data_IF_533729139639
#
_entry.id   IF_533729139639
#
_cell.length_a   1.000
_cell.length_b   1.000
_cell.length_c   1.000
_cell.angle_alpha   90.00
_cell.angle_beta   90.00
_cell.angle_gamma   90.00
#
_symmetry.space_group_name_H-M   'P 1'
#
loop_
_entity.id
_entity.type
_entity.pdbx_description
1 polymer ?
#
# COMPACT_ATOMS: atom_id res chain seq x y z
N UNK A 1 -2.04 21.50 -18.68
CA UNK A 1 -1.26 20.58 -18.22
C UNK A 1 0.02 21.86 -19.02
N UNK A 2 0.85 22.92 -18.40
CA UNK A 2 1.52 23.76 -19.42
C UNK A 2 2.34 22.65 -20.00
N UNK A 3 2.95 23.37 -21.17
CA UNK A 3 3.94 22.41 -22.04
C UNK A 3 5.35 22.25 -21.00
N UNK A 4 5.63 22.35 -19.71
CA UNK A 4 6.84 20.83 -18.98
C UNK A 4 6.16 20.44 -17.79
N UNK A 5 4.88 20.22 -18.02
CA UNK A 5 4.09 19.49 -17.12
C UNK A 5 4.90 17.74 -17.05
N UNK A 6 5.32 17.92 -15.63
CA UNK A 6 5.76 16.23 -15.80
C UNK A 6 4.82 15.51 -14.09
N UNK A 7 5.11 14.06 -14.75
CA UNK A 7 4.27 12.89 -14.34
C UNK A 7 5.59 12.15 -13.11
N UNK A 8 5.24 12.06 -11.82
CA UNK A 8 6.15 12.36 -11.09
C UNK A 8 5.91 11.15 -10.53
N UNK A 9 6.26 9.96 -10.37
CA UNK A 9 6.02 8.58 -9.78
C UNK A 9 6.50 8.50 -8.49
N UNK A 10 6.85 7.95 -7.19
CA UNK A 10 7.46 8.39 -5.58
C UNK A 10 7.22 6.93 -4.64
N UNK A 11 8.01 6.38 -4.94
CA UNK A 11 8.07 5.06 -3.57
C UNK A 11 7.88 5.36 -2.46
N UNK A 12 7.44 4.96 -1.75
CA UNK A 12 7.47 5.02 -0.15
C UNK A 12 8.46 4.82 0.75
N UNK A 13 8.84 3.24 0.40
CA UNK A 13 9.70 2.94 1.77
C UNK A 13 11.33 3.05 1.15
N UNK A 14 11.82 3.53 2.03
CA UNK A 14 12.96 4.13 1.74
C UNK A 14 13.23 4.84 0.40
N UNK A 15 12.84 5.97 0.23
CA UNK A 15 12.12 6.87 -0.71
C UNK A 15 11.74 8.00 -0.37
N UNK A 16 10.20 8.19 -0.37
CA UNK A 16 9.67 9.18 0.28
C UNK A 16 9.77 8.95 2.42
N UNK A 17 9.30 8.10 2.49
CA UNK A 17 9.60 7.80 4.23
C UNK A 17 10.90 6.68 3.87
N UNK A 18 11.58 7.36 5.40
CA UNK A 18 12.62 7.17 5.73
C UNK A 18 12.84 5.52 6.50
N UNK A 19 13.67 4.94 7.23
CA UNK A 19 13.08 3.52 7.39
C UNK A 19 12.28 3.56 9.39
N UNK A 20 11.69 4.63 9.84
CA UNK A 20 11.01 4.89 10.52
C UNK A 20 9.53 5.25 9.98
N UNK A 21 9.53 5.22 8.70
CA UNK A 21 7.87 5.18 7.57
C UNK A 21 7.45 6.75 8.32
N UNK A 22 8.38 7.54 8.65
CA UNK A 22 8.48 9.04 8.79
C UNK A 22 8.61 9.76 7.39
N UNK A 23 7.64 11.14 6.68
CA UNK A 23 8.30 11.55 5.60
C UNK A 23 8.97 12.60 6.18
N UNK A 24 9.78 13.39 5.89
CA UNK A 24 10.98 14.30 6.31
C UNK A 24 10.20 15.38 6.12
N UNK A 25 10.64 16.26 6.11
CA UNK A 25 9.88 17.60 5.89
C UNK A 25 10.28 17.96 5.06
N UNK A 26 11.22 18.13 4.48
CA UNK A 26 12.49 18.65 3.33
C UNK A 26 11.71 17.72 2.05
N UNK A 27 11.24 16.95 2.17
CA UNK A 27 10.33 15.71 0.74
C UNK A 27 9.08 16.12 0.84
N UNK A 28 8.44 16.60 2.13
CA UNK A 28 6.93 17.42 2.06
C UNK A 28 6.86 19.01 1.77
N UNK A 29 8.03 19.65 1.50
CA UNK A 29 8.02 20.81 1.39
C UNK A 29 8.33 20.87 -0.36
N UNK A 30 9.23 19.78 -0.50
CA UNK A 30 9.47 19.64 -2.24
C UNK A 30 8.43 18.96 -3.16
N UNK A 31 7.35 17.99 -2.28
CA UNK A 31 6.22 17.60 -3.25
C UNK A 31 5.43 18.43 -3.22
N UNK A 32 5.14 19.70 -2.59
CA UNK A 32 4.10 20.93 -2.41
C UNK A 32 4.66 21.79 -3.64
N UNK A 33 6.30 21.87 -3.53
CA UNK A 33 6.78 23.04 -4.69
C UNK A 33 6.95 22.20 -6.22
N UNK A 34 6.81 20.88 -6.33
CA UNK A 34 6.60 20.10 -7.27
C UNK A 34 5.42 20.61 -7.79
N UNK A 35 3.98 20.33 -7.13
CA UNK A 35 2.98 20.24 -7.03
C UNK A 35 2.61 22.23 -7.82
N UNK A 36 2.76 23.09 -6.61
CA UNK A 36 3.13 24.46 -7.17
C UNK A 36 3.35 24.56 -8.84
N UNK A 37 4.52 24.06 -9.19
CA UNK A 37 4.93 24.62 -10.46
C UNK A 37 4.27 23.60 -11.33
N UNK A 38 3.35 22.96 -11.16
CA UNK A 38 2.45 22.39 -12.36
C UNK A 38 2.43 21.00 -12.30
N UNK A 39 3.35 19.92 -11.62
CA UNK A 39 3.88 18.91 -12.18
C UNK A 39 2.86 18.19 -11.18
N UNK A 40 2.39 16.73 -11.59
CA UNK A 40 1.31 15.77 -11.15
C UNK A 40 2.36 14.79 -10.36
N UNK A 41 2.34 14.65 -9.02
CA UNK A 41 2.62 13.21 -8.22
C UNK A 41 2.20 12.07 -7.98
N UNK A 42 2.47 11.25 -8.08
CA UNK A 42 1.75 9.86 -8.13
C UNK A 42 2.64 8.99 -6.73
N UNK A 43 1.55 8.38 -5.85
CA UNK A 43 2.51 7.20 -5.02
C UNK A 43 2.76 6.27 -6.10
N UNK A 44 3.87 5.44 -6.25
CA UNK A 44 4.31 3.90 -6.65
C UNK A 44 4.56 3.02 -5.25
N UNK A 45 3.99 2.25 -5.10
CA UNK A 45 4.18 1.10 -3.90
C UNK A 45 3.71 0.08 -4.09
N UNK A 46 4.46 -1.23 -3.37
CA UNK A 46 4.26 -2.22 -2.97
C UNK A 46 2.60 -2.79 -2.32
N UNK A 47 2.58 -1.58 -1.23
CA UNK A 47 1.50 -1.29 -0.50
C UNK A 47 0.05 -1.05 -0.97
N UNK A 48 -0.93 -1.85 -0.70
CA UNK A 48 -2.37 -1.78 -0.90
C UNK A 48 -2.65 -0.58 -0.53
N UNK A 49 -3.57 0.50 -1.26
CA UNK A 49 -3.91 1.69 -0.64
C UNK A 49 -4.57 1.82 0.90
N UNK A 50 -4.95 0.60 1.15
CA UNK A 50 -5.26 0.12 2.97
C UNK A 50 -4.25 0.14 3.51
N UNK A 51 -3.14 0.12 3.35
CA UNK A 51 -1.75 -0.10 4.22
C UNK A 51 -1.01 1.48 3.88
N UNK A 52 -1.90 2.26 3.19
CA UNK A 52 -0.46 3.47 3.09
C UNK A 52 -1.25 5.02 4.40
N UNK A 53 -0.62 4.84 5.08
CA UNK A 53 -1.00 5.94 6.32
C UNK A 53 -1.51 7.79 5.55
N UNK A 54 -2.23 7.95 6.41
CA UNK A 54 -2.97 9.03 5.93
C UNK A 54 -2.12 10.08 5.97
N UNK A 55 -1.01 10.42 6.59
CA UNK A 55 -0.23 11.20 7.00
C UNK A 55 0.50 11.48 5.61
N UNK A 56 0.66 10.29 4.86
CA UNK A 56 1.80 10.25 3.30
C UNK A 56 -0.09 10.41 2.12
N UNK A 57 -1.27 10.34 2.66
CA UNK A 57 -2.06 10.56 1.57
C UNK A 57 -2.22 12.11 1.80
N UNK A 58 -2.40 12.68 2.95
CA UNK A 58 -2.52 13.91 3.00
C UNK A 58 -1.90 14.85 2.69
N UNK A 59 -0.48 14.59 1.77
CA UNK A 59 0.49 15.23 1.10
C UNK A 59 -0.54 15.26 -0.20
N UNK A 60 -1.33 15.18 -0.38
CA UNK A 60 -2.37 15.45 -2.00
C UNK A 60 -1.42 14.84 -2.82
N UNK A 61 -1.49 13.96 -3.38
CA UNK A 61 -0.87 13.41 -4.77
C UNK A 61 -1.93 13.25 -5.39
N UNK A 62 -2.00 13.26 -6.49
CA UNK A 62 -2.77 13.16 -7.67
C UNK A 62 -3.24 11.77 -7.94
N UNK A 63 -2.63 10.63 -7.53
CA UNK A 63 -3.01 9.36 -7.58
C UNK A 63 -1.70 8.38 -7.28
N UNK A 64 -2.50 7.31 -7.24
CA UNK A 64 -1.75 5.69 -6.28
C UNK A 64 -1.51 4.89 -7.56
N UNK A 65 -0.01 4.61 -7.64
CA UNK A 65 -0.30 2.76 -8.45
C UNK A 65 -0.07 1.81 -6.85
N UNK A 66 -0.44 0.98 -6.72
CA UNK A 66 -0.64 0.17 -5.54
C UNK A 66 -0.43 -1.33 -5.93
N UNK A 67 0.05 -1.94 -4.88
CA UNK A 67 0.24 -3.74 -5.18
C UNK A 67 1.26 -4.19 -6.41
N UNK A 68 2.16 -3.32 -5.96
CA UNK A 68 3.30 -3.42 -7.23
C UNK A 68 2.54 -3.15 -8.52
N UNK A 69 1.70 -2.11 -8.86
CA UNK A 69 1.04 -2.34 -10.28
C UNK A 69 -0.16 -3.06 -10.47
N UNK A 70 -0.52 -3.52 -9.67
CA UNK A 70 -1.96 -4.61 -9.37
C UNK A 70 -3.71 -3.17 -9.54
N UNK A 71 -3.37 -2.54 -8.84
CA UNK A 71 -4.08 -1.06 -9.00
C UNK A 71 -3.46 0.09 -9.46
N UNK A 72 -4.01 0.94 -9.75
CA UNK A 72 -4.29 2.56 -10.15
C UNK A 72 -5.29 3.32 -9.84
N UNK A 73 -4.98 3.88 -8.86
CA UNK A 73 -6.11 5.51 -8.78
C UNK A 73 -5.44 6.39 -9.52
N UNK A 74 -6.55 7.60 -9.69
CA UNK A 74 -6.31 9.16 -9.92
C UNK A 74 -7.40 9.40 -8.72
N UNK A 75 -7.11 10.57 -7.83
CA UNK A 75 -8.15 10.77 -6.74
C UNK A 75 -8.46 9.59 -6.18
N UNK A 76 -9.66 9.57 -5.98
CA UNK A 76 -10.75 9.23 -5.38
C UNK A 76 -11.02 7.87 -6.86
N UNK A 77 -10.61 7.91 -7.92
CA UNK A 77 -11.61 7.43 -8.99
C UNK A 77 -10.24 6.04 -9.50
N UNK A 78 -10.75 4.95 -9.70
CA UNK A 78 -10.65 3.48 -10.05
C UNK A 78 -10.02 3.10 -11.25
N UNK A 79 -8.76 3.27 -11.77
CA UNK A 79 -8.55 3.12 -12.71
C UNK A 79 -8.35 1.22 -13.50
N UNK A 80 -7.90 0.68 -12.74
CA UNK A 80 -8.11 -0.58 -12.54
C UNK A 80 -7.52 -1.50 -11.55
N UNK A 81 -7.51 -2.59 -11.45
CA UNK A 81 -7.37 -3.50 -10.26
C UNK A 81 -7.39 -4.81 -11.01
N UNK A 82 -6.36 -5.59 -10.68
CA UNK A 82 -6.09 -6.92 -11.10
C UNK A 82 -6.43 -7.43 -9.70
N UNK A 83 -7.27 -8.43 -9.76
CA UNK A 83 -7.28 -9.49 -8.51
C UNK A 83 -6.55 -10.61 -8.98
N UNK A 84 -6.25 -11.63 -8.15
CA UNK A 84 -5.45 -12.77 -7.89
C UNK A 84 -7.15 -13.55 -8.11
N UNK A 85 -7.46 -14.55 -9.23
CA UNK A 85 -8.47 -15.60 -9.59
C UNK A 85 -9.12 -16.33 -8.01
N UNK A 86 -9.92 -16.96 -7.91
CA UNK A 86 -10.17 -17.45 -6.66
C UNK A 86 -9.46 -18.72 -6.98
N UNK A 87 -9.63 -19.61 -7.98
CA UNK A 87 -8.77 -20.76 -7.99
C UNK A 87 -7.45 -20.85 -7.82
N UNK A 88 -6.43 -19.43 -8.18
CA UNK A 88 -5.37 -19.61 -7.62
C UNK A 88 -4.79 -18.85 -6.07
N UNK A 89 -5.81 -18.53 -5.57
CA UNK A 89 -5.83 -18.43 -4.33
C UNK A 89 -6.06 -19.72 -3.25
N UNK A 90 -7.02 -20.68 -3.47
CA UNK A 90 -7.71 -21.84 -3.15
C UNK A 90 -5.98 -22.68 -2.83
N UNK A 91 -5.43 -22.51 -4.83
CA UNK A 91 -4.16 -23.51 -4.89
C UNK A 91 -3.21 -22.83 -3.74
N UNK A 92 -2.98 -21.47 -3.78
CA UNK A 92 -1.96 -21.02 -2.43
C UNK A 92 -2.26 -21.83 -1.11
N UNK A 93 -3.88 -21.73 -1.14
CA UNK A 93 -4.18 -21.90 0.40
C UNK A 93 -4.19 -23.63 0.39
N UNK A 94 -4.10 -24.67 -0.21
CA UNK A 94 -3.61 -25.98 -0.24
C UNK A 94 -2.74 -26.04 -0.48
N UNK A 95 -1.37 -25.19 -0.68
CA UNK A 95 -0.08 -25.40 -0.57
C UNK A 95 0.27 -24.98 0.98
N UNK A 96 0.01 -24.14 1.21
CA UNK A 96 0.33 -23.67 2.86
C UNK A 96 0.26 -24.55 3.76
N UNK A 97 -1.54 -25.07 3.78
CA UNK A 97 -1.87 -26.28 4.46
C UNK A 97 -1.01 -27.48 4.19
N UNK A 98 -0.98 -28.01 3.36
CA UNK A 98 0.36 -28.89 2.87
C UNK A 98 1.33 -29.17 3.66
N UNK A 99 2.08 -27.86 3.43
CA UNK A 99 3.55 -27.14 3.37
C UNK A 99 3.51 -26.95 4.96
N UNK A 100 2.55 -26.54 5.80
CA UNK A 100 2.39 -26.65 7.24
C UNK A 100 2.80 -24.88 7.48
N UNK A 101 2.24 -23.76 6.22
CA UNK A 101 2.83 -22.40 6.36
C UNK A 101 1.68 -21.66 6.96
N UNK A 102 1.85 -21.23 8.47
CA UNK A 102 0.49 -21.04 9.31
C UNK A 102 1.04 -19.45 9.42
N UNK A 103 1.80 -18.80 8.77
CA UNK A 103 1.76 -17.24 8.52
C UNK A 103 2.30 -16.77 7.21
N UNK A 104 0.79 -16.13 6.69
CA UNK A 104 0.54 -15.49 5.66
C UNK A 104 -0.19 -14.23 5.35
N UNK A 105 -0.04 -13.20 4.63
CA UNK A 105 -1.26 -12.25 4.47
C UNK A 105 -1.72 -12.42 3.16
N UNK A 106 -3.27 -11.71 2.87
CA UNK A 106 -3.64 -11.21 1.71
C UNK A 106 -3.51 -9.41 1.82
N UNK A 107 -3.56 -9.25 0.60
CA UNK A 107 -3.87 -7.61 0.45
C UNK A 107 -5.09 -7.62 -0.35
N UNK A 108 -5.86 -7.19 0.05
CA UNK A 108 -7.54 -7.03 -0.58
C UNK A 108 -7.47 -5.66 -1.01
N UNK A 109 -9.01 -5.50 -1.96
CA UNK A 109 -9.30 -4.17 -2.18
C UNK A 109 -9.68 -3.09 -1.15
N UNK A 110 -10.32 -3.38 -0.22
CA UNK A 110 -10.98 -3.22 1.23
C UNK A 110 -10.28 -3.30 2.31
N UNK A 111 -9.10 -4.26 2.55
CA UNK A 111 -8.44 -4.35 3.41
C UNK A 111 -7.11 -5.26 2.89
N UNK A 112 -6.79 -6.04 4.40
CA UNK A 112 -5.62 -6.74 4.53
C UNK A 112 -6.42 -8.04 5.15
N UNK A 113 -6.01 -9.24 5.14
CA UNK A 113 -6.26 -10.46 5.36
C UNK A 113 -5.49 -11.54 6.05
N UNK A 114 -4.75 -11.64 7.32
CA UNK A 114 -4.15 -12.23 7.78
C UNK A 114 -4.40 -13.33 8.86
N UNK A 115 -3.25 -14.26 8.52
CA UNK A 115 -3.67 -15.58 9.29
C UNK A 115 -3.78 -15.84 10.49
N UNK A 116 -4.00 -16.63 11.43
CA UNK A 116 -3.79 -16.85 12.89
C UNK A 116 -2.13 -16.53 13.15
N UNK A 117 -1.17 -17.10 12.52
CA UNK A 117 0.08 -17.81 12.43
C UNK A 117 1.11 -16.24 12.61
N UNK A 118 -0.11 -15.71 11.29
CA UNK A 118 0.94 -14.18 10.68
C UNK A 118 0.58 -12.48 12.48
N UNK A 119 -0.60 -12.88 13.07
CA UNK A 119 -1.11 -12.55 14.03
C UNK A 119 0.12 -12.23 15.27
N UNK A 120 0.41 -13.85 15.62
CA UNK A 120 1.04 -14.23 16.54
C UNK A 120 2.56 -13.62 16.28
N UNK A 121 2.89 -13.90 15.13
CA UNK A 121 4.46 -13.26 14.82
C UNK A 121 4.56 -11.81 15.15
N UNK A 122 3.27 -11.40 14.17
CA UNK A 122 3.14 -9.25 15.07
C UNK A 122 3.27 -9.33 16.26
N UNK A 123 2.38 -9.78 17.37
CA UNK A 123 2.61 -9.91 18.62
C UNK A 123 3.87 -9.93 19.31
N UNK A 124 4.28 -10.94 19.04
CA UNK A 124 5.36 -11.88 19.52
C UNK A 124 7.10 -10.92 18.85
N UNK A 125 6.54 -9.34 18.00
CA UNK A 125 7.63 -8.75 17.75
C UNK A 125 7.02 -7.59 18.63
N UNK A 126 6.23 -7.36 19.57
CA UNK A 126 5.36 -6.28 20.06
C UNK A 126 4.54 -5.21 19.50
N UNK A 127 4.48 -5.93 18.31
CA UNK A 127 3.33 -4.94 17.50
C UNK A 127 2.04 -5.24 17.57
N UNK A 128 1.44 -4.40 17.90
CA UNK A 128 -0.16 -4.84 18.15
C UNK A 128 -0.89 -4.20 17.24
N UNK A 129 -2.10 -5.65 16.87
CA UNK A 129 -2.74 -5.42 15.52
C UNK A 129 -3.49 -4.07 16.11
N UNK A 130 -4.15 -3.16 15.72
CA UNK A 130 -5.63 -2.64 16.15
C UNK A 130 -6.64 -2.77 14.69
N UNK A 131 -7.40 -3.88 15.60
CA UNK A 131 -8.39 -4.23 14.67
C UNK A 131 -9.52 -3.37 13.95
N UNK A 132 -9.23 -2.03 14.21
CA UNK A 132 -10.10 -1.09 13.18
C UNK A 132 -9.65 -0.60 12.12
N UNK A 133 -8.12 -0.48 11.81
CA UNK A 133 -7.43 0.17 10.88
C UNK A 133 -7.07 -0.21 9.52
N UNK A 134 -7.11 -1.65 9.45
CA UNK A 134 -6.67 -2.42 8.18
C UNK A 134 -6.61 -4.20 7.99
N UNK A 135 -7.17 -4.83 8.95
CA UNK A 135 -7.82 -6.41 8.83
C UNK A 135 -8.80 -6.90 8.95
N UNK A 136 -8.92 -7.76 8.64
CA UNK A 136 -10.46 -8.81 8.05
C UNK A 136 -10.05 -10.05 8.51
N UNK A 137 -10.55 -10.65 9.48
CA UNK A 137 -9.45 -12.67 9.45
C UNK A 137 -10.48 -12.91 8.33
N UNK A 138 -9.04 -13.45 7.87
CA UNK A 138 -9.84 -15.01 6.94
C UNK A 138 -10.15 -16.18 7.91
N UNK A 139 -11.46 -16.14 7.89
CA UNK A 139 -11.99 -18.03 8.40
C UNK A 139 -12.15 -18.42 7.72
#
# INVERSE_FOLDING_TARGET
MTANSKLVFIDIDGTLADENHVVPESAKIACKQAQANGHKLFICTGRSVPKIERSILDLGFDGVVSVAGAQANIGDRLLFQHLVPPEAVDAAMAYFAKHHIESYQWQGADGMYISEGYRQHLESKGKTWNRGEFARFWH
#
